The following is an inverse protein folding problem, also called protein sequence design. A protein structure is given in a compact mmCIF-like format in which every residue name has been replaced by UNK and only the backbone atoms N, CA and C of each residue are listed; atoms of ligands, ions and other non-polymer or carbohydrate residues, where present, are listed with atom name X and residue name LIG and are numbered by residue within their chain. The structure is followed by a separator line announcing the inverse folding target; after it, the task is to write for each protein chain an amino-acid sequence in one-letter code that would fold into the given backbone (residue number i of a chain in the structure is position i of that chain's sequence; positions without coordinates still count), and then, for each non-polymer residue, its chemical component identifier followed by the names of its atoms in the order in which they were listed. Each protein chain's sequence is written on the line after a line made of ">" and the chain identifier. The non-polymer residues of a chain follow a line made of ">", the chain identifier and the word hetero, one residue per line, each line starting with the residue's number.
data_IF_312247986360
#
_entry.id   IF_312247986360
#
_cell.length_a   1.000
_cell.length_b   1.000
_cell.length_c   1.000
_cell.angle_alpha   90.00
_cell.angle_beta   90.00
_cell.angle_gamma   90.00
#
_symmetry.space_group_name_H-M   'P 1'
#
loop_
_entity.id
_entity.type
_entity.pdbx_description
1 polymer ?
#
# COMPACT_ATOMS: atom_id res chain seq x y z
N UNK A 1 0.09 0.74 -45.46
CA UNK A 1 1.42 0.41 -44.35
C UNK A 1 0.86 1.05 -42.60
N UNK A 2 0.09 2.38 -43.14
CA UNK A 2 -0.18 3.03 -41.10
C UNK A 2 -1.40 2.12 -40.61
N UNK A 3 -2.30 1.69 -41.23
CA UNK A 3 -3.03 0.46 -40.72
C UNK A 3 -2.73 -0.80 -40.08
N UNK A 4 -1.27 -1.19 -40.85
CA UNK A 4 -0.92 -2.52 -40.29
C UNK A 4 0.14 -2.21 -38.88
N UNK A 5 0.46 -1.42 -39.06
CA UNK A 5 0.98 -0.43 -38.13
C UNK A 5 0.52 -0.45 -36.64
N UNK A 6 -1.21 -0.30 -36.89
CA UNK A 6 -1.55 0.09 -35.51
C UNK A 6 -2.29 -0.97 -35.18
N UNK A 7 -2.71 -1.96 -36.53
CA UNK A 7 -3.02 -3.43 -35.64
C UNK A 7 -1.76 -4.12 -35.25
N UNK A 8 -0.74 -3.98 -35.57
CA UNK A 8 0.18 -4.84 -34.66
C UNK A 8 0.54 -4.30 -33.33
N UNK A 9 0.66 -2.76 -33.43
CA UNK A 9 1.11 -2.48 -31.69
C UNK A 9 -0.23 -2.50 -30.65
N UNK A 10 -1.67 -3.13 -31.44
CA UNK A 10 -2.76 -3.32 -30.60
C UNK A 10 -2.51 -4.69 -29.96
N UNK A 11 -2.07 -5.62 -31.23
CA UNK A 11 -1.75 -6.96 -30.99
C UNK A 11 -0.68 -7.18 -29.75
N UNK A 12 0.29 -6.51 -29.73
CA UNK A 12 1.08 -6.36 -28.62
C UNK A 12 1.54 -5.77 -27.32
N UNK A 13 -0.03 -4.94 -27.36
CA UNK A 13 -0.94 -4.06 -26.01
C UNK A 13 -1.92 -5.40 -25.73
N UNK A 14 -2.18 -5.79 -26.60
CA UNK A 14 -3.54 -7.08 -25.95
C UNK A 14 -2.40 -8.25 -25.56
N UNK A 15 -1.17 -8.46 -26.18
CA UNK A 15 -0.29 -9.32 -25.06
C UNK A 15 -0.01 -9.33 -24.15
N UNK A 16 0.43 -8.34 -24.00
CA UNK A 16 1.19 -7.82 -22.92
C UNK A 16 -0.32 -7.43 -21.83
N UNK A 17 -1.16 -7.31 -21.88
CA UNK A 17 -2.27 -7.13 -20.74
C UNK A 17 -2.44 -8.31 -20.75
N UNK A 18 -3.00 -9.51 -21.41
CA UNK A 18 -3.27 -10.50 -20.66
C UNK A 18 -2.33 -11.05 -20.33
N UNK A 19 -1.03 -11.20 -19.61
CA UNK A 19 0.05 -11.39 -19.57
C UNK A 19 -0.23 -11.33 -17.92
N UNK A 20 -0.05 -9.84 -17.70
CA UNK A 20 -0.02 -8.88 -17.06
C UNK A 20 -1.34 -9.43 -15.73
N UNK A 21 -2.83 -10.26 -16.18
CA UNK A 21 -3.31 -10.66 -15.69
C UNK A 21 -3.08 -11.51 -14.57
N UNK A 22 -2.50 -12.44 -15.01
CA UNK A 22 -2.34 -13.48 -14.26
C UNK A 22 -2.06 -13.81 -12.94
N UNK A 23 -0.94 -12.79 -12.63
CA UNK A 23 -0.66 -12.25 -11.31
C UNK A 23 -1.42 -11.64 -9.80
N UNK A 24 -2.26 -11.14 -10.63
CA UNK A 24 -3.55 -10.44 -9.87
C UNK A 24 -4.82 -11.80 -9.11
N UNK A 25 -4.61 -12.93 -10.31
CA UNK A 25 -5.89 -13.70 -10.31
C UNK A 25 -5.17 -14.72 -8.88
N UNK A 26 -4.13 -14.97 -8.58
CA UNK A 26 -3.42 -15.83 -7.80
C UNK A 26 -3.70 -15.64 -6.10
N UNK A 27 -4.03 -13.91 -6.06
CA UNK A 27 -4.74 -13.66 -4.82
C UNK A 27 -5.83 -13.95 -4.08
N UNK A 28 -6.76 -13.56 -4.88
CA UNK A 28 -7.84 -14.21 -4.50
C UNK A 28 -8.48 -15.57 -4.08
N UNK A 29 -7.42 -16.93 -4.53
CA UNK A 29 -7.50 -18.19 -4.10
C UNK A 29 -7.02 -18.57 -2.41
N UNK A 30 -6.52 -17.43 -1.89
CA UNK A 30 -6.48 -17.73 -0.53
C UNK A 30 -7.71 -17.74 0.05
N UNK A 31 -8.36 -16.87 0.23
CA UNK A 31 -9.03 -16.48 0.94
C UNK A 31 -10.58 -16.89 0.79
N UNK A 32 -10.17 -18.66 0.58
CA UNK A 32 -11.56 -19.39 0.50
C UNK A 32 -11.12 -20.81 1.18
N UNK A 33 -10.54 -21.18 1.91
CA UNK A 33 -10.64 -21.55 3.25
C UNK A 33 -10.90 -21.49 4.59
N UNK A 34 -11.55 -22.02 5.08
CA UNK A 34 -12.52 -21.72 6.16
C UNK A 34 -11.98 -20.41 7.43
N UNK A 35 -13.32 -19.76 6.70
CA UNK A 35 -13.50 -18.53 7.65
C UNK A 35 -12.44 -18.47 8.64
N UNK A 36 -11.57 -17.47 8.29
CA UNK A 36 -10.56 -17.38 9.36
C UNK A 36 -11.27 -16.79 10.74
N UNK A 37 -10.63 -17.12 11.93
CA UNK A 37 -10.79 -16.56 12.97
C UNK A 37 -10.89 -15.41 12.91
N UNK A 38 -11.47 -14.35 13.92
CA UNK A 38 -11.28 -12.99 13.49
C UNK A 38 -10.24 -12.81 14.20
N UNK A 39 -9.50 -12.76 15.60
CA UNK A 39 -8.79 -12.86 16.21
C UNK A 39 -7.47 -12.87 15.31
N UNK A 40 -7.19 -14.08 14.23
CA UNK A 40 -5.89 -14.00 13.40
C UNK A 40 -6.01 -13.18 12.41
N UNK A 41 -7.48 -12.61 11.98
CA UNK A 41 -7.70 -11.86 11.22
C UNK A 41 -6.52 -10.25 11.96
N UNK A 42 -6.86 -10.20 13.10
CA UNK A 42 -7.13 -8.76 13.69
C UNK A 42 -5.46 -9.02 14.21
N UNK A 43 -4.90 -9.80 14.57
CA UNK A 43 -3.72 -10.23 14.96
C UNK A 43 -2.38 -10.11 13.97
N UNK A 44 -2.81 -10.82 12.45
CA UNK A 44 -2.12 -10.60 11.46
C UNK A 44 -2.20 -9.28 11.05
N UNK A 45 -3.18 -8.46 10.97
CA UNK A 45 -3.61 -7.11 10.70
C UNK A 45 -2.12 -6.36 11.34
N UNK A 46 -1.91 -6.29 12.72
CA UNK A 46 -1.22 -5.90 13.98
C UNK A 46 0.29 -6.25 13.69
N UNK A 47 0.44 -7.27 13.30
CA UNK A 47 1.34 -7.74 13.06
C UNK A 47 2.29 -7.01 11.58
N UNK A 48 1.32 -7.73 10.82
CA UNK A 48 1.71 -6.60 9.59
C UNK A 48 2.03 -5.19 9.84
N UNK A 49 0.89 -4.11 10.13
CA UNK A 49 1.56 -2.86 10.72
C UNK A 49 2.70 -2.51 11.33
N UNK A 50 2.84 -3.46 12.16
CA UNK A 50 4.24 -3.53 12.86
C UNK A 50 5.53 -3.95 12.65
N UNK A 51 5.54 -4.96 11.65
CA UNK A 51 5.87 -5.48 10.34
C UNK A 51 6.45 -4.01 9.49
N UNK A 52 5.43 -3.43 8.94
CA UNK A 52 5.71 -2.30 8.15
C UNK A 52 6.14 -1.22 8.82
N UNK A 53 6.06 -1.08 10.35
CA UNK A 53 6.78 0.20 10.52
C UNK A 53 8.18 0.06 11.07
N UNK A 54 8.43 -0.73 11.59
CA UNK A 54 10.03 -1.30 12.05
C UNK A 54 10.91 -1.73 10.50
N UNK A 55 10.07 -1.80 9.23
CA UNK A 55 10.37 -1.84 7.37
C UNK A 55 11.01 0.21 7.58
N UNK A 56 9.75 0.70 8.05
CA UNK A 56 9.86 2.01 7.47
C UNK A 56 11.10 2.73 8.74
N UNK A 57 10.91 2.43 9.62
CA UNK A 57 12.05 2.68 10.18
C UNK A 57 13.59 2.44 10.36
N UNK A 58 13.52 0.90 9.62
CA UNK A 58 15.41 0.93 9.43
C UNK A 58 15.73 0.75 8.10
N UNK A 59 14.74 1.18 7.19
CA UNK A 59 15.22 0.73 5.78
C UNK A 59 15.80 1.74 4.82
N UNK A 60 16.61 2.08 4.16
CA UNK A 60 17.02 3.01 3.68
C UNK A 60 16.37 3.71 2.24
N UNK A 61 14.84 3.26 2.74
CA UNK A 61 13.42 3.64 1.33
C UNK A 61 13.27 5.31 1.20
N UNK A 62 12.82 5.47 2.70
CA UNK A 62 12.47 7.03 2.39
C UNK A 62 13.60 8.12 2.59
N UNK A 63 14.89 7.78 2.73
CA UNK A 63 15.87 8.69 2.28
C UNK A 63 15.98 8.41 0.81
N UNK A 64 16.07 7.06 -0.36
CA UNK A 64 16.05 7.35 -1.12
C UNK A 64 15.12 7.35 -2.12
N UNK A 65 13.92 7.46 -1.60
CA UNK A 65 12.58 8.66 -2.12
C UNK A 65 12.90 9.84 -2.43
N UNK A 66 13.04 10.40 -1.16
CA UNK A 66 13.42 11.95 -1.22
C UNK A 66 14.48 12.61 -1.71
N UNK A 67 15.22 11.56 -2.07
CA UNK A 67 16.57 12.40 -3.29
C UNK A 67 15.98 12.83 -4.43
N UNK A 68 14.92 12.13 -5.50
CA UNK A 68 14.51 12.31 -6.22
C UNK A 68 13.66 14.13 -6.14
N UNK A 69 13.80 13.73 -5.05
CA UNK A 69 13.05 15.72 -5.30
C UNK A 69 13.74 16.82 -5.11
N UNK A 70 15.23 16.36 -4.91
CA UNK A 70 16.33 16.86 -4.96
C UNK A 70 16.28 18.37 -6.11
N UNK A 71 16.16 17.65 -7.22
CA UNK A 71 15.91 18.94 -8.45
C UNK A 71 14.88 19.55 -8.19
N UNK A 72 13.97 19.70 -7.36
CA UNK A 72 12.44 20.79 -7.30
C UNK A 72 13.69 21.63 -6.35
N UNK A 73 14.39 21.29 -5.43
CA UNK A 73 15.22 22.07 -4.63
C UNK A 73 16.00 23.58 -5.55
N UNK A 74 16.47 23.19 -6.70
CA UNK A 74 17.06 23.53 -7.66
C UNK A 74 16.42 24.98 -8.48
N UNK A 75 15.14 25.09 -8.28
CA UNK A 75 14.42 25.53 -9.07
C UNK A 75 13.28 26.80 -8.66
N UNK A 76 13.77 26.50 -6.78
CA UNK A 76 13.04 27.66 -6.14
C UNK A 76 14.16 29.01 -6.34
N UNK A 77 13.31 29.98 -6.05
CA UNK A 77 13.97 31.23 -6.90
C UNK A 77 14.76 31.95 -5.58
N UNK A 78 14.74 31.98 -4.54
CA UNK A 78 15.37 32.23 -3.61
C UNK A 78 16.57 31.66 -2.58
N UNK A 79 17.69 31.67 -2.72
CA UNK A 79 18.77 31.24 -1.53
C UNK A 79 18.02 30.51 -0.37
N UNK A 80 17.50 31.02 0.29
CA UNK A 80 16.80 31.04 1.82
C UNK A 80 16.25 29.27 1.32
N UNK A 81 15.15 29.59 0.07
CA UNK A 81 14.14 28.54 -0.17
C UNK A 81 14.95 27.47 -0.32
N UNK A 82 16.21 27.42 -1.20
CA UNK A 82 16.68 26.51 -1.78
C UNK A 82 17.18 25.69 -0.77
N UNK A 83 17.91 26.47 0.38
CA UNK A 83 18.53 25.89 1.66
C UNK A 83 17.96 24.87 2.18
N UNK A 84 16.47 25.31 2.27
CA UNK A 84 15.31 25.14 3.38
C UNK A 84 14.97 23.51 2.89
N UNK A 85 14.73 24.12 1.79
CA UNK A 85 14.19 22.55 0.83
C UNK A 85 15.29 21.59 0.71
N UNK A 86 16.90 21.76 0.48
CA UNK A 86 17.63 20.92 0.70
C UNK A 86 17.99 20.46 2.11
N UNK A 87 17.92 21.20 3.23
CA UNK A 87 17.92 20.37 4.94
C UNK A 87 16.46 19.71 4.47
N UNK A 88 15.36 19.93 4.35
CA UNK A 88 14.34 18.89 4.12
C UNK A 88 14.86 18.01 3.43
N UNK A 89 15.04 17.91 2.14
CA UNK A 89 14.99 16.74 1.45
C UNK A 89 16.30 15.86 2.23
N UNK A 90 17.61 16.62 2.53
CA UNK A 90 18.57 15.52 3.00
C UNK A 90 18.73 15.32 4.41
N UNK A 91 17.23 14.60 5.03
CA UNK A 91 17.20 14.04 6.14
C UNK A 91 15.92 14.84 6.78
N UNK A 92 15.86 15.91 6.98
CA UNK A 92 14.60 16.15 7.86
C UNK A 92 13.11 15.96 7.73
N UNK A 93 13.03 15.73 6.41
CA UNK A 93 12.03 14.69 6.13
C UNK A 93 11.55 13.34 6.70
N UNK A 94 12.84 12.98 6.95
CA UNK A 94 13.15 11.31 6.89
C UNK A 94 12.54 11.33 8.52
N UNK A 95 13.28 12.42 9.44
CA UNK A 95 12.99 12.82 11.06
C UNK A 95 11.11 12.54 11.13
N UNK A 96 10.98 13.36 10.16
CA UNK A 96 9.14 13.73 10.26
C UNK A 96 8.41 12.41 9.83
N UNK A 97 8.74 11.86 9.06
CA UNK A 97 7.99 10.67 8.64
C UNK A 97 8.32 9.23 9.60
N UNK A 98 9.46 8.84 9.77
CA UNK A 98 9.34 8.42 11.58
C UNK A 98 8.86 8.36 12.58
N UNK A 99 8.58 9.85 13.15
CA UNK A 99 7.79 10.42 13.78
C UNK A 99 6.45 10.15 13.61
N UNK A 100 5.78 10.16 12.10
CA UNK A 100 4.29 9.88 11.59
C UNK A 100 3.82 8.17 12.00
N UNK A 101 5.49 7.75 11.35
CA UNK A 101 5.30 6.20 11.54
C UNK A 101 5.02 5.76 13.28
N UNK A 102 5.77 6.29 13.68
CA UNK A 102 6.06 6.11 15.42
C UNK A 102 4.20 6.56 16.30
N UNK A 103 3.83 7.40 15.63
CA UNK A 103 2.72 7.76 15.95
C UNK A 103 1.42 6.84 15.81
N UNK A 104 1.69 6.47 14.09
CA UNK A 104 0.55 5.13 14.14
C UNK A 104 0.51 3.64 15.10
N UNK A 105 -0.93 3.86 15.94
CA UNK A 105 -0.97 2.53 16.72
C UNK A 105 -1.97 1.58 15.83
N UNK A 106 -1.47 -0.01 15.65
CA UNK A 106 -1.83 -0.85 15.05
C UNK A 106 -2.76 -1.35 15.50
N UNK A 107 -3.57 -1.32 16.75
CA UNK A 107 -4.71 -1.41 17.45
C UNK A 107 -6.25 -0.57 16.35
N UNK A 108 -5.88 0.44 16.40
CA UNK A 108 -6.39 1.34 16.53
C UNK A 108 -6.19 1.97 14.44
N UNK A 109 -5.60 1.30 13.66
CA UNK A 109 -5.39 1.45 12.39
C UNK A 109 -5.70 -0.09 12.19
N UNK A 110 -5.63 -1.10 12.52
CA UNK A 110 -6.35 -2.54 12.31
C UNK A 110 -8.03 -2.14 12.76
N UNK A 111 -8.35 -1.50 13.58
CA UNK A 111 -9.65 -1.32 14.19
C UNK A 111 -10.24 -0.66 12.81
N UNK A 112 -9.68 0.26 12.67
CA UNK A 112 -10.21 1.10 11.68
C UNK A 112 -10.42 0.45 10.10
N UNK A 113 -9.44 -0.40 10.19
CA UNK A 113 -9.62 -1.17 8.55
C UNK A 113 -10.87 -2.17 8.69
N UNK A 114 -11.94 -2.11 10.06
CA UNK A 114 -12.97 -3.62 10.17
C UNK A 114 -12.13 -4.85 10.91
N UNK A 115 -10.21 -5.07 10.74
CA UNK A 115 -9.87 -6.40 11.19
C UNK A 115 -10.20 -6.21 12.90
N UNK A 116 -10.06 -5.40 13.25
CA UNK A 116 -10.04 -5.83 14.69
C UNK A 116 -11.35 -4.98 15.49
N UNK A 117 -11.97 -5.58 16.66
CA UNK A 117 -13.34 -4.86 17.08
C UNK A 117 -13.20 -5.13 18.65
N UNK A 118 -14.02 -4.00 19.04
CA UNK A 118 -13.46 -4.05 20.36
C UNK A 118 -14.33 -4.08 21.51
N UNK A 119 -15.48 -4.88 21.05
CA UNK A 119 -16.69 -4.82 21.65
C UNK A 119 -17.35 -6.20 21.22
N UNK A 120 -17.12 -6.67 20.28
CA UNK A 120 -17.68 -8.09 19.83
C UNK A 120 -16.78 -9.30 19.99
N UNK A 121 -17.02 -10.63 20.92
CA UNK A 121 -16.62 -11.74 20.69
C UNK A 121 -16.86 -12.02 19.21
N UNK A 122 -16.10 -12.40 18.36
CA UNK A 122 -16.20 -13.03 17.05
C UNK A 122 -17.40 -13.88 16.97
N UNK A 123 -18.42 -13.40 15.51
CA UNK A 123 -19.48 -14.73 15.61
C UNK A 123 -17.83 -14.68 14.39
N UNK A 124 -17.41 -16.04 14.27
CA UNK A 124 -17.69 -16.29 13.31
C UNK A 124 -18.31 -16.51 12.40
N UNK A 125 -17.96 -15.60 10.95
CA UNK A 125 -18.61 -15.11 9.81
C UNK A 125 -19.59 -15.82 9.03
N UNK A 126 -20.70 -16.23 9.65
CA UNK A 126 -21.41 -16.99 9.95
C UNK A 126 -22.82 -15.66 9.18
N UNK A 127 -22.60 -15.50 7.90
CA UNK A 127 -23.82 -15.22 7.12
C UNK A 127 -24.19 -14.06 6.77
N UNK A 128 -23.22 -13.41 6.10
CA UNK A 128 -24.08 -12.14 5.76
C UNK A 128 -22.96 -11.47 4.80
N UNK A 129 -22.25 -12.66 3.82
CA UNK A 129 -22.40 -12.41 2.11
C UNK A 129 -23.58 -13.20 1.52
N UNK A 130 -24.72 -13.14 2.05
CA UNK A 130 -26.15 -13.26 1.86
C UNK A 130 -25.79 -13.35 0.42
N UNK A 131 -25.76 -14.07 -0.50
CA UNK A 131 -26.22 -14.84 -1.48
C UNK A 131 -26.23 -14.06 -2.82
N UNK A 132 -26.63 -12.47 -3.00
CA UNK A 132 -27.30 -11.56 -3.76
C UNK A 132 -26.19 -11.15 -4.42
N UNK A 133 -24.89 -11.08 -4.22
CA UNK A 133 -23.66 -10.48 -5.36
C UNK A 133 -23.43 -11.05 -6.52
N UNK A 134 -23.18 -12.81 -6.24
CA UNK A 134 -23.14 -13.48 -6.92
C UNK A 134 -24.08 -14.34 -7.89
N UNK A 135 -25.32 -13.72 -7.85
CA UNK A 135 -26.45 -14.02 -9.30
C UNK A 135 -27.14 -13.18 -9.57
N UNK A 136 -27.17 -12.34 -10.66
CA UNK A 136 -27.93 -11.57 -11.81
C UNK A 136 -27.23 -10.94 -12.33
#
# INVERSE_FOLDING_TARGET
>A
MLLALFTLMFIIINVEINSVKSEEYAQMSILNTDQPDCHFLCELCTSTVNATKYILDNEPFIPEILKNFMPICYMLPKLQYRKICYHFVNGGAVDLIHELVNTINENNFCFHLGLCSSTIPCPSFQKTLTYNDLST
#
